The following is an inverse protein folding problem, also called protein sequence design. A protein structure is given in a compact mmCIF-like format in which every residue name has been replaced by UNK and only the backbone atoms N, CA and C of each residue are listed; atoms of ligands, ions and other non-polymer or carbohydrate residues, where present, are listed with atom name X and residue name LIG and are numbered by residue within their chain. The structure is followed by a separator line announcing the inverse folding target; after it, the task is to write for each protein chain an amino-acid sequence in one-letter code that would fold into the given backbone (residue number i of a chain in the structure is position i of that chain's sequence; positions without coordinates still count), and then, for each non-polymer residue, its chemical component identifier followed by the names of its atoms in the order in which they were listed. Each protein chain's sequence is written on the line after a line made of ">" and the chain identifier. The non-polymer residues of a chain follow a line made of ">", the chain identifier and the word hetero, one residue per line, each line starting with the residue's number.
data_IF_952766872975
#
_entry.id   IF_952766872975
#
_cell.length_a   1.000
_cell.length_b   1.000
_cell.length_c   1.000
_cell.angle_alpha   90.00
_cell.angle_beta   90.00
_cell.angle_gamma   90.00
#
_symmetry.space_group_name_H-M   'P 1'
#
loop_
_entity.id
_entity.type
_entity.pdbx_description
1 polymer ?
2 non-polymer ?
3 non-polymer ?
4 non-polymer ?
5 water ?
#
# COMPACT_ATOMS: atom_id res chain seq x y z
N UNK A 24 3.35 -13.91 9.62
CA UNK A 24 1.90 -13.69 9.45
C UNK A 24 1.69 -12.77 8.24
N UNK A 25 0.45 -12.42 7.95
CA UNK A 25 0.13 -11.47 6.85
C UNK A 25 -0.42 -10.19 7.49
N UNK A 26 0.09 -9.01 7.12
CA UNK A 26 -0.51 -7.77 7.64
C UNK A 26 -1.91 -7.54 7.05
N UNK A 27 -2.73 -6.72 7.71
CA UNK A 27 -4.11 -6.49 7.31
C UNK A 27 -4.11 -5.85 5.92
N UNK A 28 -3.19 -4.95 5.65
CA UNK A 28 -3.16 -4.33 4.31
C UNK A 28 -3.09 -5.43 3.22
N UNK A 29 -2.16 -6.36 3.39
CA UNK A 29 -1.97 -7.48 2.43
C UNK A 29 -3.18 -8.38 2.42
N UNK A 30 -3.80 -8.66 3.57
CA UNK A 30 -5.03 -9.44 3.59
C UNK A 30 -6.08 -8.76 2.68
N UNK A 31 -6.16 -7.42 2.73
CA UNK A 31 -7.17 -6.76 1.88
C UNK A 31 -6.91 -6.99 0.39
N UNK A 32 -5.64 -6.99 0.00
CA UNK A 32 -5.28 -7.37 -1.40
C UNK A 32 -5.68 -8.80 -1.73
N UNK A 33 -5.42 -9.76 -0.82
CA UNK A 33 -5.67 -11.17 -1.07
C UNK A 33 -7.18 -11.44 -1.16
N UNK A 34 -7.94 -10.96 -0.18
CA UNK A 34 -9.41 -11.15 -0.14
C UNK A 34 -10.07 -10.47 -1.34
N UNK A 35 -9.54 -9.30 -1.73
CA UNK A 35 -10.09 -8.66 -2.96
C UNK A 35 -9.86 -9.56 -4.19
N UNK A 36 -8.63 -10.06 -4.34
CA UNK A 36 -8.30 -10.91 -5.48
C UNK A 36 -9.18 -12.16 -5.51
N UNK A 37 -9.40 -12.75 -4.35
CA UNK A 37 -10.19 -13.99 -4.19
C UNK A 37 -11.70 -13.73 -4.30
N UNK A 38 -12.15 -12.47 -4.21
CA UNK A 38 -13.58 -12.14 -4.24
C UNK A 38 -14.26 -12.58 -2.98
N UNK A 39 -13.50 -12.57 -1.90
CA UNK A 39 -14.03 -12.86 -0.52
C UNK A 39 -14.82 -11.63 -0.10
N UNK A 40 -16.15 -11.74 -0.16
CA UNK A 40 -17.04 -10.67 0.35
C UNK A 40 -16.93 -10.71 1.87
N UNK A 41 -16.43 -9.65 2.48
CA UNK A 41 -16.24 -9.59 3.95
C UNK A 41 -16.32 -8.11 4.38
N UNK A 42 -16.48 -7.88 5.69
CA UNK A 42 -16.41 -6.56 6.38
C UNK A 42 -14.99 -6.33 6.86
N UNK A 43 -14.55 -5.08 6.93
CA UNK A 43 -13.18 -4.75 7.40
C UNK A 43 -13.01 -5.15 8.87
N UNK A 44 -14.09 -5.01 9.66
CA UNK A 44 -14.17 -5.43 11.09
C UNK A 44 -13.58 -6.84 11.27
N UNK A 45 -13.86 -7.74 10.32
CA UNK A 45 -13.52 -9.18 10.40
C UNK A 45 -12.23 -9.52 9.66
N UNK A 46 -11.62 -8.54 9.00
CA UNK A 46 -10.50 -8.78 8.05
C UNK A 46 -9.35 -9.52 8.76
N UNK A 47 -8.86 -9.05 9.91
CA UNK A 47 -7.69 -9.68 10.57
C UNK A 47 -8.05 -11.07 11.10
N UNK A 48 -9.28 -11.23 11.57
CA UNK A 48 -9.77 -12.49 12.18
C UNK A 48 -9.87 -13.57 11.09
N UNK A 49 -10.55 -13.24 10.00
CA UNK A 49 -10.70 -14.13 8.81
C UNK A 49 -9.29 -14.40 8.26
N UNK A 50 -8.42 -13.38 8.22
CA UNK A 50 -7.12 -13.50 7.55
C UNK A 50 -6.15 -14.44 8.26
N UNK A 51 -6.40 -14.77 9.52
CA UNK A 51 -5.57 -15.77 10.24
C UNK A 51 -5.71 -17.15 9.60
N UNK A 52 -6.77 -17.40 8.84
CA UNK A 52 -7.06 -18.70 8.19
C UNK A 52 -6.47 -18.74 6.77
N UNK A 53 -5.80 -17.69 6.32
CA UNK A 53 -5.10 -17.73 5.00
C UNK A 53 -3.81 -18.52 5.14
N UNK A 54 -3.64 -19.54 4.32
CA UNK A 54 -2.33 -20.25 4.20
C UNK A 54 -1.49 -19.47 3.20
N UNK A 55 -0.23 -19.33 3.47
CA UNK A 55 0.66 -18.53 2.58
C UNK A 55 1.93 -19.35 2.33
N UNK A 56 2.36 -19.40 1.08
CA UNK A 56 3.61 -20.06 0.66
C UNK A 56 4.39 -19.09 -0.18
N UNK A 57 5.70 -18.97 0.09
CA UNK A 57 6.64 -18.12 -0.65
C UNK A 57 7.61 -18.98 -1.45
N UNK A 58 7.88 -18.52 -2.66
CA UNK A 58 8.69 -19.31 -3.65
C UNK A 58 9.73 -18.42 -4.29
N UNK A 59 10.94 -18.95 -4.38
CA UNK A 59 11.86 -18.48 -5.41
C UNK A 59 11.48 -19.02 -6.77
N UNK A 60 11.99 -18.47 -7.85
CA UNK A 60 11.77 -19.00 -9.19
C UNK A 60 13.08 -19.00 -9.96
N UNK A 61 13.46 -20.19 -10.45
CA UNK A 61 14.74 -20.31 -11.21
C UNK A 61 14.40 -21.15 -12.42
N UNK A 62 14.34 -20.55 -13.58
CA UNK A 62 14.07 -21.19 -14.88
C UNK A 62 12.83 -22.08 -14.77
N UNK A 63 11.71 -21.54 -14.26
CA UNK A 63 10.42 -22.26 -14.31
C UNK A 63 10.16 -23.10 -13.10
N UNK A 64 11.13 -23.25 -12.23
CA UNK A 64 11.09 -24.06 -11.01
C UNK A 64 10.86 -23.17 -9.79
N UNK A 65 9.82 -23.47 -9.06
CA UNK A 65 9.44 -22.75 -7.84
C UNK A 65 9.80 -23.56 -6.63
N UNK A 66 10.75 -23.06 -5.85
CA UNK A 66 11.18 -23.70 -4.60
C UNK A 66 10.70 -22.92 -3.39
N UNK A 67 10.22 -23.61 -2.35
CA UNK A 67 9.72 -22.98 -1.11
C UNK A 67 10.88 -22.18 -0.49
N UNK A 68 10.59 -20.99 -0.01
CA UNK A 68 11.50 -20.17 0.84
C UNK A 68 10.74 -19.70 2.06
N UNK A 69 11.43 -19.31 3.15
CA UNK A 69 10.72 -19.15 4.41
C UNK A 69 9.93 -17.84 4.54
N UNK A 70 10.23 -16.85 3.72
CA UNK A 70 9.58 -15.53 3.84
C UNK A 70 9.46 -14.82 2.50
N UNK A 71 8.72 -13.71 2.51
CA UNK A 71 8.32 -12.97 1.30
C UNK A 71 9.54 -12.27 0.73
N UNK A 72 10.63 -12.09 1.49
CA UNK A 72 11.74 -11.32 0.90
C UNK A 72 12.45 -12.19 -0.15
N UNK A 73 12.71 -11.58 -1.32
CA UNK A 73 13.25 -12.25 -2.55
C UNK A 73 12.21 -13.13 -3.23
N UNK A 74 10.97 -13.17 -2.72
CA UNK A 74 9.99 -14.11 -3.32
C UNK A 74 9.71 -13.68 -4.75
N UNK A 75 9.58 -14.64 -5.67
CA UNK A 75 9.18 -14.41 -7.06
C UNK A 75 7.71 -14.75 -7.29
N UNK A 76 7.17 -15.54 -6.39
CA UNK A 76 5.74 -15.93 -6.41
C UNK A 76 5.37 -16.13 -4.96
N UNK A 77 4.20 -15.58 -4.57
CA UNK A 77 3.58 -15.86 -3.26
C UNK A 77 2.21 -16.43 -3.58
N UNK A 78 1.92 -17.55 -2.97
CA UNK A 78 0.58 -18.19 -3.15
C UNK A 78 -0.15 -18.20 -1.83
N UNK A 79 -1.37 -17.67 -1.90
CA UNK A 79 -2.33 -17.63 -0.74
C UNK A 79 -3.44 -18.60 -0.99
N UNK A 80 -3.96 -19.20 0.08
CA UNK A 80 -5.06 -20.16 -0.08
C UNK A 80 -6.03 -19.89 1.05
N UNK A 81 -7.30 -19.77 0.72
CA UNK A 81 -8.31 -19.44 1.74
C UNK A 81 -9.62 -19.96 1.22
N UNK A 82 -10.36 -20.71 2.07
CA UNK A 82 -11.76 -21.12 1.76
C UNK A 82 -11.85 -21.66 0.34
N UNK A 83 -10.90 -22.53 0.04
CA UNK A 83 -10.82 -23.35 -1.19
C UNK A 83 -10.43 -22.55 -2.42
N UNK A 84 -10.00 -21.29 -2.27
CA UNK A 84 -9.64 -20.46 -3.45
C UNK A 84 -8.15 -20.08 -3.35
N UNK A 85 -7.53 -19.87 -4.50
CA UNK A 85 -6.13 -19.42 -4.57
C UNK A 85 -6.07 -17.92 -4.87
N UNK A 86 -4.98 -17.32 -4.47
CA UNK A 86 -4.51 -16.05 -5.06
C UNK A 86 -3.02 -16.13 -5.22
N UNK A 87 -2.52 -15.62 -6.30
CA UNK A 87 -1.07 -15.47 -6.50
C UNK A 87 -0.67 -14.04 -6.54
N UNK A 88 0.54 -13.79 -6.06
CA UNK A 88 1.16 -12.45 -6.05
C UNK A 88 2.52 -12.57 -6.67
N UNK A 89 2.89 -11.56 -7.42
CA UNK A 89 4.21 -11.48 -7.99
C UNK A 89 4.66 -10.05 -8.19
N UNK A 90 5.95 -9.83 -8.08
CA UNK A 90 6.49 -8.49 -8.41
C UNK A 90 6.29 -8.23 -9.89
N UNK A 91 6.01 -6.99 -10.20
CA UNK A 91 5.72 -6.55 -11.52
C UNK A 91 6.28 -5.13 -11.67
N UNK A 92 6.62 -4.79 -12.90
CA UNK A 92 7.00 -3.38 -13.24
C UNK A 92 5.82 -2.66 -14.17
N UNK A 93 5.24 -1.63 -13.58
CA UNK A 93 4.06 -0.96 -14.18
C UNK A 93 4.47 0.48 -14.42
N UNK A 94 4.55 0.88 -15.69
CA UNK A 94 5.07 2.20 -16.17
C UNK A 94 6.33 2.60 -15.37
N UNK A 95 7.30 1.71 -15.31
CA UNK A 95 8.63 1.97 -14.75
C UNK A 95 8.67 1.87 -13.24
N UNK A 96 7.58 1.55 -12.56
CA UNK A 96 7.59 1.44 -11.12
C UNK A 96 7.46 0.00 -10.62
N UNK A 97 8.20 -0.33 -9.59
CA UNK A 97 8.18 -1.64 -8.99
C UNK A 97 6.88 -1.75 -8.18
N UNK A 98 6.16 -2.84 -8.40
CA UNK A 98 4.90 -3.07 -7.75
C UNK A 98 4.65 -4.58 -7.58
N UNK A 99 3.51 -4.88 -7.01
CA UNK A 99 3.05 -6.27 -6.91
C UNK A 99 1.67 -6.37 -7.52
N UNK A 100 1.40 -7.45 -8.18
CA UNK A 100 0.08 -7.81 -8.73
C UNK A 100 -0.44 -9.02 -7.96
N UNK A 101 -1.70 -8.97 -7.57
CA UNK A 101 -2.41 -10.09 -6.96
C UNK A 101 -3.50 -10.53 -7.92
N UNK A 102 -3.70 -11.83 -8.04
CA UNK A 102 -4.81 -12.37 -8.85
C UNK A 102 -5.39 -13.62 -8.23
N UNK A 103 -6.72 -13.63 -8.12
CA UNK A 103 -7.43 -14.80 -7.61
C UNK A 103 -7.63 -15.82 -8.70
N UNK A 104 -7.57 -17.10 -8.35
CA UNK A 104 -7.66 -18.21 -9.30
C UNK A 104 -8.61 -19.27 -8.72
N UNK A 105 -9.61 -19.67 -9.50
CA UNK A 105 -10.50 -20.77 -9.11
C UNK A 105 -9.71 -22.07 -9.04
N UNK A 106 -10.05 -22.95 -8.08
CA UNK A 106 -9.21 -24.13 -7.81
C UNK A 106 -9.30 -25.24 -8.85
N UNK A 107 -10.10 -25.06 -9.90
CA UNK A 107 -10.08 -25.91 -11.11
C UNK A 107 -9.19 -25.33 -12.20
N UNK A 108 -8.56 -24.18 -11.93
CA UNK A 108 -7.66 -23.48 -12.87
C UNK A 108 -8.42 -23.12 -14.15
N UNK A 109 -9.72 -22.87 -14.05
CA UNK A 109 -10.53 -22.46 -15.24
C UNK A 109 -10.78 -20.96 -15.30
N UNK A 110 -10.71 -20.23 -14.19
CA UNK A 110 -10.98 -18.78 -14.26
C UNK A 110 -10.04 -18.01 -13.33
N UNK A 111 -9.76 -16.76 -13.70
CA UNK A 111 -9.34 -15.78 -12.67
C UNK A 111 -10.55 -15.10 -12.07
N UNK A 112 -10.37 -14.58 -10.86
CA UNK A 112 -11.39 -13.93 -10.04
C UNK A 112 -11.26 -12.41 -10.09
N UNK A 113 -10.33 -11.81 -9.37
CA UNK A 113 -10.12 -10.34 -9.50
C UNK A 113 -8.63 -10.17 -9.53
N UNK A 114 -8.17 -9.05 -10.05
CA UNK A 114 -6.75 -8.64 -9.94
C UNK A 114 -6.68 -7.29 -9.24
N UNK A 115 -5.56 -7.03 -8.61
CA UNK A 115 -5.30 -5.70 -8.05
C UNK A 115 -3.79 -5.47 -7.95
N UNK A 116 -3.39 -4.23 -7.75
CA UNK A 116 -1.98 -3.81 -7.64
C UNK A 116 -1.72 -3.22 -6.27
N UNK A 117 -0.53 -3.49 -5.78
CA UNK A 117 0.09 -2.71 -4.70
C UNK A 117 1.30 -1.99 -5.29
N UNK A 118 1.34 -0.67 -5.19
CA UNK A 118 2.56 0.08 -5.54
C UNK A 118 2.44 0.78 -6.86
N UNK A 119 1.30 0.66 -7.48
CA UNK A 119 1.04 1.29 -8.77
C UNK A 119 -0.46 1.35 -8.95
N UNK A 120 -0.90 2.03 -9.96
CA UNK A 120 -2.32 2.27 -10.17
C UNK A 120 -2.67 2.09 -11.65
N UNK A 121 -3.54 1.35 -12.09
CA UNK A 121 -3.85 1.03 -13.51
C UNK A 121 -5.34 0.67 -13.62
N UNK A 122 -6.00 1.25 -14.62
CA UNK A 122 -7.39 0.87 -14.98
C UNK A 122 -7.46 -0.58 -15.46
N UNK A 123 -6.35 -1.21 -15.82
CA UNK A 123 -6.34 -2.58 -16.37
C UNK A 123 -6.91 -3.57 -15.37
N UNK A 124 -6.88 -3.32 -14.07
CA UNK A 124 -7.59 -4.24 -13.14
C UNK A 124 -9.06 -4.46 -13.49
N UNK A 125 -9.70 -3.54 -14.20
CA UNK A 125 -11.11 -3.69 -14.61
C UNK A 125 -11.25 -4.63 -15.79
N UNK A 126 -10.17 -4.86 -16.51
CA UNK A 126 -10.11 -5.80 -17.65
C UNK A 126 -9.77 -7.20 -17.11
N UNK A 127 -8.76 -7.27 -16.25
CA UNK A 127 -8.15 -8.56 -15.80
C UNK A 127 -8.94 -9.07 -14.60
N UNK A 128 -10.21 -9.44 -14.85
CA UNK A 128 -11.15 -9.98 -13.85
C UNK A 128 -12.17 -10.85 -14.57
N UNK A 129 -12.53 -11.96 -13.94
CA UNK A 129 -13.55 -12.92 -14.40
C UNK A 129 -13.26 -13.36 -15.83
N UNK A 130 -12.03 -13.74 -16.13
CA UNK A 130 -11.61 -14.22 -17.46
C UNK A 130 -11.40 -15.73 -17.35
N UNK A 131 -11.65 -16.39 -18.45
CA UNK A 131 -11.32 -17.81 -18.62
C UNK A 131 -9.84 -18.04 -18.75
N UNK A 132 -9.44 -19.19 -18.22
CA UNK A 132 -8.08 -19.75 -18.34
C UNK A 132 -8.26 -21.05 -19.12
N UNK A 133 -7.55 -21.17 -20.21
CA UNK A 133 -7.55 -22.36 -21.08
C UNK A 133 -6.18 -22.97 -20.99
N UNK A 134 -6.03 -24.08 -20.26
CA UNK A 134 -4.75 -24.80 -20.17
C UNK A 134 -3.63 -23.84 -19.75
N UNK A 135 -3.86 -23.12 -18.65
CA UNK A 135 -2.91 -22.26 -17.91
C UNK A 135 -2.74 -20.88 -18.59
N UNK A 136 -3.45 -20.61 -19.69
CA UNK A 136 -3.29 -19.32 -20.42
C UNK A 136 -4.57 -18.51 -20.36
N UNK A 137 -4.51 -17.22 -20.00
CA UNK A 137 -5.73 -16.37 -19.96
C UNK A 137 -6.31 -16.26 -21.37
N UNK A 138 -7.63 -16.29 -21.47
CA UNK A 138 -8.35 -16.11 -22.77
C UNK A 138 -8.61 -14.61 -22.92
N UNK A 139 -7.60 -13.90 -23.43
CA UNK A 139 -7.70 -12.43 -23.69
C UNK A 139 -6.68 -12.05 -24.76
N UNK A 140 -7.05 -11.10 -25.62
CA UNK A 140 -6.14 -10.42 -26.55
C UNK A 140 -5.92 -9.01 -26.00
N UNK A 141 -4.69 -8.59 -25.83
CA UNK A 141 -4.44 -7.21 -25.31
C UNK A 141 -3.90 -6.36 -26.47
N UNK A 142 -3.96 -5.05 -26.28
CA UNK A 142 -3.27 -4.09 -27.18
C UNK A 142 -1.76 -4.32 -27.05
N UNK A 143 -1.15 -4.85 -28.09
CA UNK A 143 0.30 -5.14 -28.19
C UNK A 143 1.16 -3.85 -28.07
N UNK A 144 0.60 -2.65 -28.15
CA UNK A 144 1.42 -1.42 -27.98
C UNK A 144 1.42 -0.90 -26.53
N UNK A 145 0.61 -1.53 -25.64
CA UNK A 145 0.39 -1.00 -24.26
C UNK A 145 1.30 -1.81 -23.33
N UNK A 146 2.41 -1.25 -22.89
CA UNK A 146 3.42 -1.99 -22.08
C UNK A 146 2.69 -2.57 -20.86
N UNK A 147 1.81 -1.81 -20.25
CA UNK A 147 1.11 -2.20 -18.99
C UNK A 147 0.18 -3.39 -19.26
N UNK A 148 -0.51 -3.40 -20.39
CA UNK A 148 -1.45 -4.48 -20.73
C UNK A 148 -0.62 -5.73 -21.00
N UNK A 149 0.51 -5.61 -21.69
CA UNK A 149 1.38 -6.78 -21.94
C UNK A 149 1.89 -7.33 -20.62
N UNK A 150 2.33 -6.44 -19.75
CA UNK A 150 2.87 -6.79 -18.40
C UNK A 150 1.78 -7.51 -17.59
N UNK A 151 0.55 -7.02 -17.57
CA UNK A 151 -0.58 -7.69 -16.84
C UNK A 151 -0.78 -9.10 -17.39
N UNK A 152 -0.86 -9.24 -18.71
CA UNK A 152 -1.11 -10.58 -19.29
C UNK A 152 0.06 -11.51 -18.99
N UNK A 153 1.28 -11.05 -19.15
CA UNK A 153 2.49 -11.84 -18.91
C UNK A 153 2.54 -12.26 -17.43
N UNK A 154 2.27 -11.31 -16.53
CA UNK A 154 2.34 -11.55 -15.07
C UNK A 154 1.21 -12.52 -14.68
N UNK A 155 0.02 -12.33 -15.17
CA UNK A 155 -1.09 -13.21 -14.75
C UNK A 155 -0.82 -14.62 -15.28
N UNK A 156 -0.34 -14.75 -16.51
CA UNK A 156 -0.02 -16.11 -17.01
C UNK A 156 1.09 -16.74 -16.19
N UNK A 157 2.11 -15.98 -15.81
CA UNK A 157 3.24 -16.46 -14.99
C UNK A 157 2.68 -16.98 -13.68
N UNK A 158 1.75 -16.23 -13.11
CA UNK A 158 1.19 -16.63 -11.79
C UNK A 158 0.38 -17.90 -11.94
N UNK A 159 -0.49 -17.98 -12.93
CA UNK A 159 -1.35 -19.17 -13.13
C UNK A 159 -0.39 -20.36 -13.25
N UNK A 160 0.63 -20.27 -14.10
CA UNK A 160 1.62 -21.37 -14.30
C UNK A 160 2.20 -21.80 -12.96
N UNK A 161 2.70 -20.87 -12.16
CA UNK A 161 3.28 -21.14 -10.86
C UNK A 161 2.31 -21.78 -9.92
N UNK A 162 1.09 -21.24 -9.84
CA UNK A 162 0.12 -21.78 -8.86
C UNK A 162 -0.22 -23.21 -9.28
N UNK A 163 -0.39 -23.46 -10.58
CA UNK A 163 -0.70 -24.85 -11.05
C UNK A 163 0.46 -25.76 -10.68
N UNK A 164 1.68 -25.31 -10.89
CA UNK A 164 2.88 -26.15 -10.59
C UNK A 164 2.97 -26.52 -9.11
N UNK A 165 2.63 -25.64 -8.18
CA UNK A 165 2.76 -25.92 -6.72
C UNK A 165 1.46 -26.48 -6.15
N UNK A 166 0.39 -26.53 -6.92
CA UNK A 166 -0.93 -26.98 -6.44
C UNK A 166 -0.92 -28.36 -5.80
N UNK A 167 -0.02 -29.25 -6.14
CA UNK A 167 -0.07 -30.48 -5.36
C UNK A 167 0.11 -30.29 -3.84
N UNK A 168 0.68 -29.17 -3.44
CA UNK A 168 0.81 -28.85 -2.02
C UNK A 168 -0.48 -28.39 -1.34
N UNK A 169 -1.45 -27.97 -2.14
CA UNK A 169 -2.71 -27.47 -1.65
C UNK A 169 -3.96 -28.28 -1.94
N UNK A 170 -4.56 -28.14 -3.12
CA UNK A 170 -5.77 -28.87 -3.40
C UNK A 170 -5.66 -29.60 -4.74
N UNK A 171 -4.48 -29.55 -5.33
CA UNK A 171 -4.14 -30.34 -6.49
C UNK A 171 -5.13 -30.24 -7.64
N UNK B 24 2.04 25.51 -6.41
CA UNK B 24 0.84 25.02 -5.69
C UNK B 24 1.13 24.86 -4.19
N UNK B 25 2.27 24.27 -3.86
CA UNK B 25 2.79 24.12 -2.46
C UNK B 25 3.91 25.15 -2.30
N UNK B 26 3.94 25.97 -1.25
CA UNK B 26 5.08 26.90 -1.06
C UNK B 26 6.34 26.17 -0.60
N UNK B 27 7.50 26.78 -0.81
CA UNK B 27 8.80 26.18 -0.59
C UNK B 27 8.87 25.80 0.91
N UNK B 28 8.32 26.61 1.77
CA UNK B 28 8.43 26.30 3.22
C UNK B 28 7.75 24.94 3.50
N UNK B 29 6.55 24.78 2.98
CA UNK B 29 5.78 23.53 3.15
C UNK B 29 6.54 22.38 2.47
N UNK B 30 7.09 22.59 1.26
CA UNK B 30 7.88 21.52 0.64
C UNK B 30 8.97 21.06 1.61
N UNK B 31 9.61 22.00 2.30
CA UNK B 31 10.66 21.54 3.24
C UNK B 31 10.11 20.65 4.38
N UNK B 32 8.92 20.96 4.88
CA UNK B 32 8.27 20.02 5.83
C UNK B 32 8.00 18.64 5.22
N UNK B 33 7.47 18.61 3.97
CA UNK B 33 7.06 17.37 3.31
C UNK B 33 8.31 16.50 3.04
N UNK B 34 9.35 17.08 2.42
CA UNK B 34 10.57 16.33 2.10
C UNK B 34 11.29 15.87 3.36
N UNK B 35 11.26 16.70 4.43
CA UNK B 35 11.83 16.20 5.71
C UNK B 35 11.05 15.00 6.23
N UNK B 36 9.71 15.05 6.22
CA UNK B 36 8.91 13.92 6.69
C UNK B 36 9.20 12.67 5.88
N UNK B 37 9.33 12.83 4.55
CA UNK B 37 9.53 11.72 3.63
C UNK B 37 10.99 11.23 3.65
N UNK B 38 11.91 11.96 4.27
CA UNK B 38 13.34 11.59 4.24
C UNK B 38 13.91 11.73 2.85
N UNK B 39 13.41 12.70 2.10
CA UNK B 39 13.94 13.03 0.75
C UNK B 39 15.21 13.84 0.98
N UNK B 40 16.33 13.16 0.75
CA UNK B 40 17.66 13.82 0.83
C UNK B 40 17.80 14.66 -0.43
N UNK B 41 17.90 15.97 -0.30
CA UNK B 41 17.91 16.92 -1.41
C UNK B 41 18.67 18.14 -0.89
N UNK B 42 19.12 18.98 -1.82
CA UNK B 42 19.74 20.29 -1.52
C UNK B 42 18.65 21.37 -1.64
N UNK B 43 18.76 22.46 -0.90
CA UNK B 43 17.76 23.55 -0.90
C UNK B 43 17.63 24.20 -2.27
N UNK B 44 18.71 24.33 -3.05
CA UNK B 44 18.64 25.03 -4.38
C UNK B 44 17.64 24.29 -5.30
N UNK B 45 17.45 22.99 -5.07
CA UNK B 45 16.59 22.13 -5.93
C UNK B 45 15.19 21.94 -5.31
N UNK B 46 14.94 22.46 -4.11
CA UNK B 46 13.71 22.17 -3.35
C UNK B 46 12.47 22.56 -4.19
N UNK B 47 12.40 23.77 -4.79
CA UNK B 47 11.17 24.24 -5.48
C UNK B 47 10.96 23.45 -6.78
N UNK B 48 12.03 23.11 -7.46
CA UNK B 48 12.02 22.37 -8.74
C UNK B 48 11.55 20.92 -8.50
N UNK B 49 12.13 20.22 -7.53
CA UNK B 49 11.71 18.86 -7.12
C UNK B 49 10.27 18.91 -6.60
N UNK B 50 9.93 19.95 -5.84
CA UNK B 50 8.60 20.09 -5.20
C UNK B 50 7.45 20.19 -6.19
N UNK B 51 7.68 20.56 -7.44
CA UNK B 51 6.63 20.59 -8.47
C UNK B 51 6.11 19.18 -8.72
N UNK B 52 6.87 18.15 -8.42
CA UNK B 52 6.48 16.74 -8.65
C UNK B 52 5.73 16.14 -7.44
N UNK B 53 5.48 16.91 -6.38
CA UNK B 53 4.67 16.41 -5.23
C UNK B 53 3.20 16.47 -5.64
N UNK B 54 2.53 15.34 -5.56
CA UNK B 54 1.05 15.27 -5.67
C UNK B 54 0.49 15.59 -4.30
N UNK B 55 -0.56 16.39 -4.25
CA UNK B 55 -1.18 16.81 -2.98
C UNK B 55 -2.69 16.65 -3.06
N UNK B 56 -3.27 16.07 -2.03
CA UNK B 56 -4.73 15.90 -1.89
C UNK B 56 -5.13 16.46 -0.54
N UNK B 57 -6.22 17.22 -0.51
CA UNK B 57 -6.81 17.80 0.69
C UNK B 57 -8.15 17.15 1.00
N UNK B 58 -8.38 16.90 2.26
CA UNK B 58 -9.60 16.16 2.75
C UNK B 58 -10.20 16.87 3.92
N UNK B 59 -11.54 16.92 3.90
CA UNK B 59 -12.31 17.05 5.13
C UNK B 59 -12.35 15.73 5.88
N UNK B 60 -12.82 15.77 7.12
CA UNK B 60 -12.91 14.57 7.94
C UNK B 60 -14.19 14.57 8.79
N UNK B 61 -15.14 13.71 8.41
CA UNK B 61 -16.41 13.62 9.13
C UNK B 61 -16.64 12.20 9.64
N UNK B 62 -16.54 12.03 10.95
CA UNK B 62 -16.74 10.70 11.59
C UNK B 62 -15.96 9.63 10.82
N UNK B 63 -14.67 9.88 10.54
CA UNK B 63 -13.79 8.83 10.03
C UNK B 63 -13.78 8.77 8.52
N UNK B 64 -14.63 9.55 7.86
CA UNK B 64 -14.73 9.63 6.41
C UNK B 64 -13.97 10.85 5.91
N UNK B 65 -13.09 10.60 4.97
CA UNK B 65 -12.28 11.66 4.34
C UNK B 65 -12.77 11.92 2.95
N UNK B 66 -13.33 13.10 2.78
CA UNK B 66 -13.79 13.55 1.46
C UNK B 66 -12.85 14.58 0.84
N UNK B 67 -12.61 14.46 -0.44
CA UNK B 67 -11.77 15.37 -1.23
C UNK B 67 -12.35 16.79 -1.12
N UNK B 68 -11.51 17.78 -0.87
CA UNK B 68 -11.84 19.23 -0.98
C UNK B 68 -10.76 19.92 -1.80
N UNK B 69 -11.02 21.14 -2.30
CA UNK B 69 -10.16 21.71 -3.33
C UNK B 69 -8.86 22.34 -2.83
N UNK B 70 -8.83 22.75 -1.59
CA UNK B 70 -7.66 23.49 -1.06
C UNK B 70 -7.41 23.14 0.39
N UNK B 71 -6.31 23.65 0.92
CA UNK B 71 -5.96 23.35 2.27
C UNK B 71 -6.78 24.02 3.31
N UNK B 72 -7.55 25.03 2.94
CA UNK B 72 -8.34 25.68 3.99
C UNK B 72 -9.47 24.73 4.44
N UNK B 73 -9.59 24.58 5.75
CA UNK B 73 -10.50 23.67 6.47
C UNK B 73 -10.08 22.20 6.38
N UNK B 74 -8.89 21.92 5.88
CA UNK B 74 -8.52 20.54 5.72
C UNK B 74 -8.23 19.92 7.03
N UNK B 75 -8.68 18.70 7.19
CA UNK B 75 -8.42 17.90 8.38
C UNK B 75 -7.27 16.93 8.15
N UNK B 76 -7.02 16.64 6.89
CA UNK B 76 -5.89 15.78 6.46
C UNK B 76 -5.43 16.29 5.14
N UNK B 77 -4.12 16.40 4.95
CA UNK B 77 -3.48 16.70 3.66
C UNK B 77 -2.58 15.52 3.41
N UNK B 78 -2.66 14.97 2.22
CA UNK B 78 -1.76 13.86 1.83
C UNK B 78 -0.90 14.31 0.68
N UNK B 79 0.41 14.12 0.87
CA UNK B 79 1.40 14.38 -0.19
C UNK B 79 2.01 13.08 -0.67
N UNK B 80 2.37 13.03 -1.93
CA UNK B 80 2.94 11.84 -2.51
C UNK B 80 4.09 12.25 -3.45
N UNK B 81 5.25 11.67 -3.21
CA UNK B 81 6.37 12.01 -4.01
C UNK B 81 7.35 10.86 -4.07
N UNK B 82 7.79 10.49 -5.26
CA UNK B 82 8.78 9.42 -5.45
C UNK B 82 8.41 8.20 -4.67
N UNK B 83 7.18 7.83 -4.85
CA UNK B 83 6.58 6.68 -4.24
C UNK B 83 6.45 6.62 -2.69
N UNK B 84 6.57 7.77 -2.04
CA UNK B 84 6.44 7.86 -0.60
C UNK B 84 5.29 8.80 -0.23
N UNK B 85 4.64 8.53 0.88
CA UNK B 85 3.58 9.37 1.38
C UNK B 85 4.03 10.20 2.58
N UNK B 86 3.37 11.33 2.75
CA UNK B 86 3.47 12.10 3.95
C UNK B 86 2.05 12.60 4.24
N UNK B 87 1.66 12.59 5.51
CA UNK B 87 0.40 13.14 5.88
C UNK B 87 0.60 14.33 6.83
N UNK B 88 -0.30 15.30 6.73
CA UNK B 88 -0.26 16.49 7.55
C UNK B 88 -1.64 16.69 8.18
N UNK B 89 -1.66 17.09 9.44
CA UNK B 89 -2.91 17.38 10.08
C UNK B 89 -2.72 18.43 11.14
N UNK B 90 -3.77 19.19 11.41
CA UNK B 90 -3.69 20.11 12.56
C UNK B 90 -3.55 19.31 13.86
N UNK B 91 -2.86 19.92 14.81
CA UNK B 91 -2.52 19.33 16.14
C UNK B 91 -2.44 20.46 17.15
N UNK B 92 -2.78 20.19 18.41
CA UNK B 92 -2.60 21.12 19.56
C UNK B 92 -1.43 20.62 20.41
N UNK B 93 -0.37 21.39 20.54
CA UNK B 93 0.88 20.97 21.22
C UNK B 93 1.18 22.05 22.26
N UNK B 94 1.31 21.69 23.53
CA UNK B 94 1.57 22.63 24.65
C UNK B 94 0.69 23.87 24.49
N UNK B 95 -0.61 23.67 24.29
CA UNK B 95 -1.62 24.73 24.20
C UNK B 95 -1.54 25.54 22.92
N UNK B 96 -0.77 25.12 21.91
CA UNK B 96 -0.56 25.87 20.64
C UNK B 96 -1.19 25.12 19.45
N UNK B 97 -1.91 25.82 18.58
CA UNK B 97 -2.43 25.30 17.30
C UNK B 97 -1.23 25.17 16.35
N UNK B 98 -1.03 23.99 15.77
CA UNK B 98 0.13 23.68 14.93
C UNK B 98 -0.30 22.64 13.88
N UNK B 99 0.64 22.26 13.03
CA UNK B 99 0.47 21.16 12.08
C UNK B 99 1.58 20.16 12.30
N UNK B 100 1.24 18.89 12.21
CA UNK B 100 2.23 17.78 12.23
C UNK B 100 2.31 17.18 10.83
N UNK B 101 3.50 16.85 10.36
CA UNK B 101 3.77 16.13 9.12
C UNK B 101 4.41 14.82 9.50
N UNK B 102 4.03 13.73 8.87
CA UNK B 102 4.68 12.43 9.09
C UNK B 102 4.80 11.69 7.77
N UNK B 103 5.99 11.18 7.49
CA UNK B 103 6.21 10.31 6.34
C UNK B 103 5.84 8.87 6.61
N UNK B 104 5.28 8.20 5.61
CA UNK B 104 4.76 6.84 5.71
C UNK B 104 5.25 6.05 4.51
N UNK B 105 5.87 4.90 4.75
CA UNK B 105 6.29 4.02 3.65
C UNK B 105 5.06 3.44 2.96
N UNK B 106 5.12 3.21 1.63
CA UNK B 106 3.91 2.87 0.88
C UNK B 106 3.37 1.46 1.09
N UNK B 107 4.04 0.66 1.92
CA UNK B 107 3.52 -0.62 2.40
C UNK B 107 2.80 -0.46 3.74
N UNK B 108 2.71 0.78 4.26
CA UNK B 108 2.07 1.08 5.57
C UNK B 108 2.71 0.28 6.69
N UNK B 109 4.00 0.03 6.60
CA UNK B 109 4.72 -0.73 7.64
C UNK B 109 5.63 0.15 8.50
N UNK B 110 5.99 1.36 8.06
CA UNK B 110 6.81 2.24 8.92
C UNK B 110 6.41 3.71 8.73
N UNK B 111 6.63 4.51 9.75
CA UNK B 111 6.81 5.96 9.55
C UNK B 111 8.27 6.27 9.27
N UNK B 112 8.49 7.42 8.66
CA UNK B 112 9.80 7.92 8.26
C UNK B 112 10.32 8.99 9.22
N UNK B 113 9.95 10.28 9.06
CA UNK B 113 10.22 11.32 10.06
C UNK B 113 8.91 12.04 10.36
N UNK B 114 8.86 12.66 11.51
CA UNK B 114 7.82 13.62 11.87
C UNK B 114 8.43 15.01 12.00
N UNK B 115 7.63 16.04 11.86
CA UNK B 115 8.04 17.42 12.16
C UNK B 115 6.78 18.25 12.45
N UNK B 116 6.98 19.43 13.04
CA UNK B 116 5.92 20.38 13.40
C UNK B 116 6.14 21.68 12.67
N UNK B 117 5.01 22.28 12.26
CA UNK B 117 4.92 23.71 11.92
C UNK B 117 4.06 24.38 12.98
N UNK B 118 4.53 25.39 13.64
CA UNK B 118 3.72 26.16 14.59
C UNK B 118 3.98 25.86 16.03
N UNK B 119 4.87 24.92 16.30
CA UNK B 119 5.16 24.51 17.69
C UNK B 119 6.49 23.81 17.65
N UNK B 120 7.07 23.60 18.82
CA UNK B 120 8.42 23.06 18.93
C UNK B 120 8.43 21.96 19.99
N UNK B 121 8.85 20.76 19.65
CA UNK B 121 8.81 19.59 20.57
C UNK B 121 9.95 18.63 20.25
N UNK B 122 10.71 18.23 21.27
CA UNK B 122 11.73 17.17 21.14
C UNK B 122 11.09 15.83 20.78
N UNK B 123 9.78 15.68 20.90
CA UNK B 123 9.12 14.39 20.59
C UNK B 123 9.33 14.00 19.13
N UNK B 124 9.64 14.92 18.22
CA UNK B 124 9.96 14.49 16.82
C UNK B 124 11.13 13.51 16.78
N UNK B 125 12.00 13.50 17.80
CA UNK B 125 13.09 12.54 17.90
C UNK B 125 12.61 11.15 18.26
N UNK B 126 11.47 11.03 18.90
CA UNK B 126 10.86 9.75 19.32
C UNK B 126 10.03 9.24 18.14
N UNK B 127 9.20 10.10 17.57
CA UNK B 127 8.24 9.72 16.51
C UNK B 127 8.92 9.75 15.13
N UNK B 128 9.81 8.79 14.88
CA UNK B 128 10.59 8.64 13.64
C UNK B 128 11.06 7.18 13.58
N UNK B 129 11.02 6.62 12.38
CA UNK B 129 11.49 5.25 12.04
C UNK B 129 10.87 4.26 13.01
N UNK B 130 9.57 4.33 13.21
CA UNK B 130 8.80 3.36 14.00
C UNK B 130 8.01 2.45 13.07
N UNK B 131 7.81 1.24 13.53
CA UNK B 131 6.93 0.30 12.83
C UNK B 131 5.48 0.68 13.02
N UNK B 132 4.73 0.33 11.99
CA UNK B 132 3.25 0.42 11.98
C UNK B 132 2.74 -1.01 11.90
N UNK B 133 1.92 -1.40 12.85
CA UNK B 133 1.28 -2.74 12.90
C UNK B 133 -0.20 -2.55 12.66
N UNK B 134 -0.70 -2.88 11.46
CA UNK B 134 -2.14 -2.78 11.14
C UNK B 134 -2.69 -1.40 11.52
N UNK B 135 -2.07 -0.37 10.98
CA UNK B 135 -2.49 1.06 11.05
C UNK B 135 -2.11 1.73 12.37
N UNK B 136 -1.51 1.03 13.33
CA UNK B 136 -1.16 1.66 14.62
C UNK B 136 0.35 1.70 14.75
N UNK B 137 0.92 2.79 15.25
CA UNK B 137 2.34 2.80 15.61
C UNK B 137 2.67 1.74 16.64
N UNK B 138 3.85 1.13 16.50
CA UNK B 138 4.41 0.22 17.54
C UNK B 138 5.23 1.09 18.49
N UNK B 139 4.53 1.66 19.45
CA UNK B 139 5.14 2.46 20.54
C UNK B 139 4.15 2.46 21.69
N UNK B 140 4.66 2.58 22.91
CA UNK B 140 3.74 2.79 24.05
C UNK B 140 4.11 4.12 24.67
N UNK B 141 3.08 4.82 25.04
CA UNK B 141 3.21 6.16 25.62
C UNK B 141 2.66 6.08 27.04
N UNK B 142 3.40 6.79 27.90
CA UNK B 142 3.10 7.00 29.29
C UNK B 142 1.84 7.83 29.20
N UNK B 143 0.94 7.56 30.12
CA UNK B 143 -0.40 8.18 30.12
C UNK B 143 -0.34 9.56 30.78
N UNK B 144 0.83 10.04 31.24
CA UNK B 144 0.91 11.37 31.90
C UNK B 144 1.68 12.40 31.04
N UNK B 145 2.29 12.07 29.88
CA UNK B 145 2.92 13.09 28.97
C UNK B 145 1.90 13.46 27.90
N UNK B 146 1.23 14.59 28.07
CA UNK B 146 0.09 15.04 27.25
C UNK B 146 0.55 15.18 25.79
N UNK B 147 1.72 15.77 25.58
CA UNK B 147 2.21 16.02 24.21
C UNK B 147 2.52 14.67 23.56
N UNK B 148 3.04 13.69 24.29
CA UNK B 148 3.45 12.41 23.68
C UNK B 148 2.17 11.68 23.31
N UNK B 149 1.13 11.77 24.14
CA UNK B 149 -0.18 11.18 23.80
C UNK B 149 -0.71 11.88 22.53
N UNK B 150 -0.58 13.21 22.43
CA UNK B 150 -1.13 13.97 21.28
C UNK B 150 -0.36 13.55 20.02
N UNK B 151 0.96 13.42 20.06
CA UNK B 151 1.77 12.95 18.90
C UNK B 151 1.24 11.58 18.45
N UNK B 152 1.11 10.67 19.40
CA UNK B 152 0.68 9.29 19.08
C UNK B 152 -0.71 9.32 18.42
N UNK B 153 -1.66 10.02 19.01
CA UNK B 153 -3.05 10.11 18.52
C UNK B 153 -2.98 10.68 17.11
N UNK B 154 -2.25 11.77 16.92
CA UNK B 154 -2.18 12.46 15.61
C UNK B 154 -1.55 11.51 14.60
N UNK B 155 -0.43 10.90 14.91
CA UNK B 155 0.23 10.03 13.91
C UNK B 155 -0.67 8.84 13.58
N UNK B 156 -1.32 8.25 14.55
CA UNK B 156 -2.25 7.15 14.21
C UNK B 156 -3.39 7.66 13.34
N UNK B 157 -3.93 8.85 13.62
CA UNK B 157 -5.03 9.44 12.84
C UNK B 157 -4.58 9.58 11.40
N UNK B 158 -3.35 10.08 11.22
CA UNK B 158 -2.82 10.30 9.85
C UNK B 158 -2.63 8.96 9.14
N UNK B 159 -2.06 7.96 9.79
CA UNK B 159 -1.79 6.67 9.14
C UNK B 159 -3.13 6.13 8.69
N UNK B 160 -4.15 6.17 9.57
CA UNK B 160 -5.48 5.66 9.22
C UNK B 160 -6.03 6.38 8.00
N UNK B 161 -5.99 7.71 8.00
CA UNK B 161 -6.49 8.48 6.85
C UNK B 161 -5.76 8.18 5.58
N UNK B 162 -4.43 8.11 5.65
CA UNK B 162 -3.64 7.86 4.42
C UNK B 162 -4.00 6.46 3.89
N UNK B 163 -4.12 5.48 4.73
CA UNK B 163 -4.49 4.12 4.30
C UNK B 163 -5.86 4.16 3.66
N UNK B 164 -6.77 4.91 4.23
CA UNK B 164 -8.12 4.96 3.70
C UNK B 164 -8.22 5.53 2.30
N UNK B 165 -7.42 6.54 2.03
CA UNK B 165 -7.45 7.17 0.74
C UNK B 165 -6.44 6.63 -0.28
N UNK B 166 -5.59 5.73 0.18
CA UNK B 166 -4.51 5.13 -0.62
C UNK B 166 -5.00 4.52 -1.94
N UNK B 167 -6.24 4.08 -2.08
CA UNK B 167 -6.60 3.62 -3.43
C UNK B 167 -6.49 4.68 -4.53
N UNK B 168 -6.45 5.94 -4.12
CA UNK B 168 -6.28 7.06 -5.06
C UNK B 168 -4.84 7.25 -5.52
N UNK B 169 -3.92 6.66 -4.78
CA UNK B 169 -2.52 6.77 -5.05
C UNK B 169 -1.74 5.51 -5.44
N UNK B 170 -1.34 4.65 -4.50
CA UNK B 170 -0.58 3.50 -4.90
C UNK B 170 -1.16 2.25 -4.23
N UNK B 171 -2.25 2.42 -3.50
CA UNK B 171 -3.05 1.32 -2.97
C UNK B 171 -2.34 0.30 -2.13
#
# INVERSE_FOLDING_TARGET
>A
GAMGSNEYVEEQEAENSSKPDDSKIDEHTIGHVFHAMGVVHSKKDRKSLGKNIKVFYFSEEDGHFQTIPSKENAKLIVYFYDNVYAGEAPISISGKEAFIFVGITPDFKKIINSNLHGAKSDLIGTFKDLNIKNSKLEITVDENNSDAKTFLESVNYIIDGVEKISPMLTN
>B
GAMGSNEYVEEQEAENSSKPDDSKIDEHTIGHVFHAMGVVHSKKDRKSLGKNIKVFYFSEEDGHFQTIPSKENAKLIVYFYDNVYAGEAPISISGKEAFIFVGITPDFKKIINSNLHGAKSDLIGTFKDLNIKNSKLEITVDENNSDAKTFLESVNYIIDGVEKISPMLTN
#
